data_IF_821002550691
#
_entry.id   IF_821002550691
#
_cell.length_a   1.000
_cell.length_b   1.000
_cell.length_c   1.000
_cell.angle_alpha   90.00
_cell.angle_beta   90.00
_cell.angle_gamma   90.00
#
_symmetry.space_group_name_H-M   'P 1'
#
loop_
_entity.id
_entity.type
_entity.pdbx_description
1 polymer ?
#
# COMPACT_ATOMS: atom_id res chain seq x y z
N UNK A 1 -7.21 -9.36 -14.06
CA UNK A 1 -7.48 -8.20 -14.90
C UNK A 1 -8.73 -7.84 -14.62
N UNK A 2 -9.05 -6.90 -13.52
CA UNK A 2 -10.33 -6.32 -12.84
C UNK A 2 -10.07 -5.02 -13.75
N UNK A 3 -11.63 -4.78 -14.96
CA UNK A 3 -12.04 -3.55 -15.25
C UNK A 3 -12.63 -2.67 -14.39
N UNK A 4 -11.93 -2.35 -13.35
CA UNK A 4 -12.21 -1.37 -12.74
C UNK A 4 -11.81 0.09 -12.72
N UNK A 5 -11.16 0.44 -13.67
CA UNK A 5 -10.95 1.77 -14.14
C UNK A 5 -12.37 2.43 -14.13
N UNK A 6 -12.34 2.97 -13.01
CA UNK A 6 -12.98 4.40 -12.07
C UNK A 6 -13.93 5.29 -13.72
N UNK A 7 -15.20 4.85 -12.86
CA UNK A 7 -16.17 5.57 -13.88
C UNK A 7 -16.32 6.81 -12.56
N UNK A 8 -15.85 6.70 -11.69
CA UNK A 8 -15.72 7.94 -10.32
C UNK A 8 -14.50 8.77 -10.70
N UNK A 9 -13.43 8.10 -11.68
CA UNK A 9 -12.61 9.46 -12.28
C UNK A 9 -13.22 10.20 -12.94
N UNK A 10 -14.18 9.72 -14.15
CA UNK A 10 -14.62 11.08 -15.13
C UNK A 10 -15.52 12.00 -14.49
N UNK A 11 -16.41 11.45 -13.54
CA UNK A 11 -17.15 11.79 -12.95
C UNK A 11 -16.74 12.67 -11.68
N UNK A 12 -15.90 12.33 -10.99
CA UNK A 12 -15.02 13.42 -10.05
C UNK A 12 -14.31 14.28 -10.84
N UNK A 13 -13.90 14.02 -12.25
CA UNK A 13 -12.89 15.19 -12.44
C UNK A 13 -13.83 16.55 -13.12
N UNK A 14 -15.22 15.68 -14.06
CA UNK A 14 -15.89 16.64 -14.44
C UNK A 14 -17.01 17.69 -13.32
N UNK A 15 -16.83 16.88 -12.09
CA UNK A 15 -17.72 17.74 -11.23
C UNK A 15 -16.40 18.65 -10.80
N UNK A 16 -15.26 18.73 -10.48
CA UNK A 16 -14.39 19.36 -9.82
C UNK A 16 -14.02 20.69 -11.16
N UNK A 17 -14.26 20.20 -12.87
CA UNK A 17 -14.11 21.18 -14.07
C UNK A 17 -15.25 22.28 -13.75
N UNK A 18 -16.49 21.44 -13.39
CA UNK A 18 -17.96 22.48 -13.12
C UNK A 18 -17.62 23.33 -11.97
N UNK A 19 -17.69 22.49 -11.05
CA UNK A 19 -16.79 23.75 -9.82
C UNK A 19 -16.21 24.96 -10.04
N UNK A 20 -14.88 24.44 -11.04
CA UNK A 20 -14.14 25.70 -11.19
C UNK A 20 -15.02 26.58 -11.79
N UNK A 21 -15.24 26.57 -12.98
CA UNK A 21 -16.58 27.21 -14.38
C UNK A 21 -17.08 28.37 -13.26
N UNK A 22 -18.12 27.69 -12.38
CA UNK A 22 -18.76 28.17 -11.53
C UNK A 22 -18.45 28.79 -10.60
N UNK A 23 -17.37 28.84 -9.94
CA UNK A 23 -16.52 29.84 -9.18
C UNK A 23 -15.43 31.10 -10.15
N UNK A 24 -15.36 30.56 -11.18
CA UNK A 24 -14.84 31.79 -11.87
C UNK A 24 -15.70 32.34 -12.67
N UNK A 25 -17.26 32.00 -13.19
CA UNK A 25 -18.44 33.24 -13.39
C UNK A 25 -19.01 33.74 -12.39
N UNK A 26 -18.65 32.95 -11.24
CA UNK A 26 -19.12 33.86 -9.58
C UNK A 26 -18.66 35.14 -9.51
N UNK A 27 -17.26 34.61 -9.66
CA UNK A 27 -16.17 35.81 -9.50
C UNK A 27 -16.22 36.82 -10.71
N UNK A 28 -16.15 36.49 -11.76
CA UNK A 28 -16.12 37.95 -12.74
C UNK A 28 -17.64 39.17 -13.11
N UNK A 29 -18.57 38.33 -12.11
CA UNK A 29 -20.12 38.90 -12.30
C UNK A 29 -20.30 38.94 -10.81
N UNK A 30 -19.37 39.38 -10.31
CA UNK A 30 -19.01 39.86 -8.37
C UNK A 30 -20.33 39.62 -7.72
N UNK A 31 -20.70 38.31 -8.23
CA UNK A 31 -21.76 37.43 -7.48
C UNK A 31 -21.52 36.87 -5.81
N UNK A 32 -20.24 36.24 -5.97
CA UNK A 32 -19.65 35.93 -4.52
C UNK A 32 -19.87 37.15 -3.55
N UNK A 33 -19.40 38.38 -3.59
CA UNK A 33 -19.76 39.56 -2.66
C UNK A 33 -20.97 40.44 -2.57
N UNK A 34 -21.24 40.08 -2.99
CA UNK A 34 -22.78 40.71 -3.27
C UNK A 34 -23.91 39.32 -2.77
N UNK A 35 -23.91 38.15 -2.57
CA UNK A 35 -24.91 37.25 -2.55
C UNK A 35 -24.22 36.51 -1.25
N UNK A 36 -23.06 36.14 -0.92
CA UNK A 36 -22.29 35.47 0.01
C UNK A 36 -22.16 36.54 0.92
N UNK A 37 -22.92 36.54 1.94
CA UNK A 37 -23.45 37.35 3.24
C UNK A 37 -21.68 36.28 3.95
N UNK A 38 -20.88 37.11 4.62
CA UNK A 38 -20.09 36.87 5.33
C UNK A 38 -20.06 35.72 6.71
N UNK A 39 -21.54 35.71 6.83
CA UNK A 39 -22.17 34.79 8.13
C UNK A 39 -22.38 33.33 6.92
N UNK A 40 -22.89 33.18 5.75
CA UNK A 40 -22.97 32.15 5.31
C UNK A 40 -21.86 31.08 4.93
N UNK A 41 -20.50 32.32 4.15
CA UNK A 41 -19.36 31.60 3.72
C UNK A 41 -18.76 30.51 5.46
N UNK A 42 -19.02 31.76 6.67
CA UNK A 42 -19.21 30.87 8.18
C UNK A 42 -19.91 30.16 8.53
N UNK A 43 -21.10 29.85 7.95
CA UNK A 43 -22.07 28.67 8.58
C UNK A 43 -21.52 27.66 7.20
N UNK A 44 -21.01 28.02 6.28
CA UNK A 44 -20.67 26.61 5.45
C UNK A 44 -19.12 25.94 5.08
N UNK A 45 -18.95 26.60 6.13
CA UNK A 45 -17.39 26.34 7.10
C UNK A 45 -17.24 25.58 8.25
N UNK A 46 -18.27 25.84 8.84
CA UNK A 46 -18.14 25.41 9.98
C UNK A 46 -18.88 23.64 9.59
N UNK A 47 -19.86 23.50 8.87
CA UNK A 47 -20.62 22.55 8.29
C UNK A 47 -19.75 22.11 7.59
N UNK A 48 -18.28 22.02 6.56
CA UNK A 48 -17.38 21.51 5.94
C UNK A 48 -16.47 21.03 7.47
N UNK A 49 -16.29 21.83 7.87
CA UNK A 49 -15.43 21.31 9.22
C UNK A 49 -15.80 20.39 9.99
N UNK A 50 -17.16 20.41 10.57
CA UNK A 50 -17.79 19.60 11.50
C UNK A 50 -18.28 18.37 10.70
N UNK A 51 -18.25 18.22 9.29
CA UNK A 51 -18.37 16.86 8.42
C UNK A 51 -16.87 16.73 8.38
N UNK A 52 -16.08 17.25 8.42
CA UNK A 52 -14.33 16.85 8.58
C UNK A 52 -14.25 15.57 8.98
N UNK A 53 -14.90 15.85 10.22
CA UNK A 53 -14.90 14.54 11.10
C UNK A 53 -14.98 13.07 10.92
N UNK A 54 -15.94 13.28 9.84
CA UNK A 54 -16.37 11.98 9.24
C UNK A 54 -16.19 11.89 7.85
N UNK A 55 -15.39 12.97 7.37
CA UNK A 55 -14.75 12.45 5.68
C UNK A 55 -13.40 12.03 5.50
N UNK A 56 -13.45 11.88 4.37
CA UNK A 56 -11.95 11.02 4.18
C UNK A 56 -10.71 11.66 4.57
N UNK A 57 -11.15 12.63 4.57
CA UNK A 57 -9.67 12.93 5.67
C UNK A 57 -9.00 12.17 6.54
N UNK A 58 -10.19 11.70 7.49
CA UNK A 58 -10.04 11.17 8.33
C UNK A 58 -9.07 9.70 8.07
N UNK A 59 -9.72 9.09 6.74
CA UNK A 59 -9.45 7.90 6.46
C UNK A 59 -8.10 7.94 5.99
N UNK A 60 -7.66 9.15 5.08
CA UNK A 60 -6.25 9.86 4.60
C UNK A 60 -5.16 9.82 6.41
N UNK A 61 -5.55 10.20 7.03
CA UNK A 61 -5.02 10.43 8.40
C UNK A 61 -4.26 9.34 8.86
N UNK A 62 -5.30 8.32 9.10
CA UNK A 62 -5.07 6.99 9.72
C UNK A 62 -4.52 6.20 8.54
N UNK A 63 -3.92 6.07 7.56
CA UNK A 63 -3.49 5.22 6.44
C UNK A 63 -2.26 6.40 6.18
N UNK A 64 -1.59 7.62 6.97
CA UNK A 64 -0.58 8.32 6.75
C UNK A 64 0.86 6.89 7.18
N UNK A 65 1.99 7.20 6.29
CA UNK A 65 2.54 6.40 6.50
C UNK A 65 3.49 6.51 7.88
N UNK A 66 3.78 5.86 8.87
CA UNK A 66 4.30 6.14 9.74
C UNK A 66 6.23 5.68 9.93
N UNK A 67 7.00 6.85 10.58
CA UNK A 67 8.01 6.00 10.65
C UNK A 67 8.61 4.75 10.35
N UNK A 68 8.01 3.53 10.67
CA UNK A 68 7.95 2.12 10.38
C UNK A 68 8.61 1.95 9.46
N UNK A 69 7.49 2.56 8.05
CA UNK A 69 7.22 2.67 6.37
C UNK A 69 8.56 3.22 6.02
N UNK A 70 8.97 4.02 6.48
CA UNK A 70 10.08 4.77 5.97
C UNK A 70 10.98 3.64 6.17
N UNK A 71 11.27 3.12 7.26
CA UNK A 71 12.21 2.12 7.68
C UNK A 71 12.08 1.16 6.89
N UNK A 72 11.19 0.60 6.49
CA UNK A 72 10.73 -0.59 5.85
C UNK A 72 11.19 -0.38 3.99
N UNK A 73 10.97 0.87 3.82
CA UNK A 73 11.47 1.34 2.47
C UNK A 73 12.74 1.41 2.30
N UNK A 74 13.87 1.70 3.10
CA UNK A 74 14.99 2.10 3.09
C UNK A 74 15.78 0.69 3.50
N UNK A 75 14.99 -0.35 3.58
CA UNK A 75 15.85 -1.97 4.00
C UNK A 75 15.09 -2.67 2.77
N UNK A 76 14.61 -2.38 2.16
CA UNK A 76 14.13 -3.08 1.17
C UNK A 76 14.71 -2.64 -0.13
N UNK A 77 15.30 -0.84 -0.39
CA UNK A 77 16.08 -0.62 -1.31
C UNK A 77 17.31 -0.95 -1.13
N UNK A 78 17.43 -1.43 0.72
CA UNK A 78 18.97 -1.59 0.53
C UNK A 78 19.38 -3.08 0.22
N UNK A 79 18.47 -4.05 0.62
CA UNK A 79 18.22 -5.19 0.31
C UNK A 79 18.46 -5.43 -1.04
N UNK A 80 17.51 -4.60 -1.97
CA UNK A 80 17.37 -5.16 -3.55
C UNK A 80 19.08 -4.44 -4.12
N UNK A 81 19.03 -3.35 -3.48
CA UNK A 81 20.80 -3.39 -4.01
C UNK A 81 22.00 -4.25 -4.07
N UNK A 82 21.49 -4.89 -2.69
CA UNK A 82 22.62 -6.02 -2.78
C UNK A 82 22.79 -7.36 -3.36
N UNK A 83 21.01 -7.56 -3.86
CA UNK A 83 20.79 -9.02 -4.41
C UNK A 83 20.23 -8.49 -5.80
N UNK A 84 20.34 -7.56 -6.95
CA UNK A 84 19.52 -7.54 -7.98
C UNK A 84 19.92 -8.32 -8.69
N UNK A 85 20.80 -9.73 -8.85
CA UNK A 85 21.14 -10.45 -9.77
C UNK A 85 20.30 -12.01 -9.22
N UNK A 86 19.24 -11.90 -7.96
CA UNK A 86 18.80 -13.40 -7.44
C UNK A 86 17.20 -13.52 -7.07
N UNK A 87 16.69 -14.16 -7.57
CA UNK A 87 15.30 -14.47 -7.26
C UNK A 87 15.02 -14.33 -5.73
N UNK A 88 13.57 -13.86 -6.08
CA UNK A 88 12.59 -13.37 -4.66
C UNK A 88 11.40 -13.55 -4.71
N UNK A 89 11.20 -14.17 -3.62
CA UNK A 89 9.00 -14.67 -3.28
C UNK A 89 9.07 -13.51 -2.61
N UNK A 90 8.47 -12.54 -3.01
CA UNK A 90 7.76 -11.26 -1.58
C UNK A 90 6.02 -10.97 -1.72
N UNK A 91 5.96 -10.64 -0.50
CA UNK A 91 4.19 -10.04 -0.58
C UNK A 91 3.80 -9.56 -1.80
N UNK A 92 3.21 -9.58 -2.53
CA UNK A 92 2.14 -8.97 -3.64
C UNK A 92 2.67 -7.32 -3.48
N UNK A 93 2.01 -6.51 -2.25
CA UNK A 93 2.07 -5.33 -1.85
C UNK A 93 3.52 -4.84 -2.15
N UNK A 94 4.68 -5.90 -1.29
CA UNK A 94 5.26 -5.36 -1.37
C UNK A 94 6.47 -5.24 -2.37
N UNK A 95 6.50 -6.04 -3.19
CA UNK A 95 7.08 -6.79 -4.49
C UNK A 95 6.71 -4.99 -5.68
N UNK A 96 6.00 -4.10 -5.39
CA UNK A 96 6.02 -3.14 -6.01
C UNK A 96 7.14 -1.99 -6.20
N UNK A 97 7.93 -2.52 -4.62
CA UNK A 97 8.80 -1.53 -4.13
C UNK A 97 10.54 -2.64 -4.79
N UNK A 98 10.27 -3.33 -5.28
CA UNK A 98 11.54 -3.90 -5.67
C UNK A 98 11.65 -3.97 -6.95
N UNK A 99 12.89 -4.09 -7.50
CA UNK A 99 13.24 -3.69 -9.27
C UNK A 99 13.06 -5.37 -9.77
N UNK A 100 12.53 -5.01 -10.85
CA UNK A 100 11.30 -6.55 -11.11
C UNK A 100 12.36 -7.42 -11.69
N UNK A 101 13.65 -7.79 -12.24
CA UNK A 101 14.59 -8.84 -12.29
C UNK A 101 13.78 -9.83 -12.40
N UNK A 102 13.86 -10.38 -11.26
CA UNK A 102 13.40 -11.88 -10.84
C UNK A 102 12.06 -11.95 -9.14
N UNK A 103 11.34 -11.74 -9.38
CA UNK A 103 10.27 -11.13 -8.51
C UNK A 103 9.28 -12.02 -9.00
N UNK A 104 8.60 -13.29 -7.75
CA UNK A 104 7.97 -13.90 -7.92
C UNK A 104 7.00 -13.33 -6.45
N UNK A 105 5.46 -13.57 -6.97
CA UNK A 105 4.72 -13.29 -5.55
C UNK A 105 4.97 -14.48 -4.41
N UNK A 106 4.88 -14.11 -3.24
CA UNK A 106 4.94 -15.21 -2.35
C UNK A 106 3.53 -15.63 -2.19
N UNK A 107 3.14 -16.54 -2.14
CA UNK A 107 1.59 -17.25 -1.82
C UNK A 107 1.49 -18.52 -0.78
N UNK A 108 1.34 -18.27 0.32
CA UNK A 108 0.84 -19.47 1.54
C UNK A 108 -0.44 -20.11 0.75
N UNK A 109 0.07 -21.69 0.05
CA UNK A 109 -0.93 -22.76 -0.46
C UNK A 109 -1.19 -23.21 0.88
N UNK A 110 -0.66 -25.08 1.12
CA UNK A 110 -1.39 -25.73 2.14
C UNK A 110 0.14 -25.37 2.92
N UNK A 111 1.27 -25.02 2.99
CA UNK A 111 2.17 -25.11 3.46
C UNK A 111 3.07 -23.96 3.56
N UNK A 112 3.93 -22.82 4.12
CA UNK A 112 4.22 -21.56 3.60
C UNK A 112 5.71 -21.63 3.58
N UNK A 113 6.30 -20.93 2.54
CA UNK A 113 7.70 -21.90 1.84
C UNK A 113 7.56 -22.70 0.56
N UNK A 114 6.66 -23.58 0.71
CA UNK A 114 6.44 -24.36 -0.30
C UNK A 114 5.65 -24.00 -1.84
N UNK A 115 5.56 -24.95 -2.88
CA UNK A 115 5.28 -24.97 -3.59
C UNK A 115 3.48 -25.31 -4.31
N UNK A 116 2.75 -25.11 -4.83
CA UNK A 116 1.45 -25.53 -4.65
C UNK A 116 0.89 -26.89 -4.36
N UNK A 117 1.92 -27.52 -4.86
CA UNK A 117 2.21 -29.19 -4.51
C UNK A 117 2.36 -29.20 -3.62
N UNK A 118 2.88 -28.68 -2.56
CA UNK A 118 3.03 -28.88 -1.05
C UNK A 118 4.29 -30.09 -0.99
N UNK A 119 5.06 -30.65 -2.34
CA UNK A 119 5.81 -31.63 -2.19
C UNK A 119 7.76 -30.53 -2.11
N UNK A 120 7.54 -29.30 -3.10
CA UNK A 120 8.56 -28.71 -3.31
C UNK A 120 8.87 -27.47 -3.19
N UNK A 121 9.90 -27.11 -2.11
CA UNK A 121 9.99 -25.84 -1.75
C UNK A 121 9.80 -24.74 -2.55
N UNK A 122 9.97 -23.45 -2.36
CA UNK A 122 9.92 -22.37 -3.34
C UNK A 122 11.35 -22.16 -4.07
N UNK A 123 11.35 -22.21 -5.41
CA UNK A 123 12.61 -21.98 -6.16
C UNK A 123 13.26 -20.33 -6.63
N UNK A 124 13.45 -20.12 -5.10
CA UNK A 124 14.14 -18.51 -4.69
C UNK A 124 14.93 -18.50 -4.11
N UNK A 125 15.75 -17.56 -4.24
CA UNK A 125 17.00 -17.52 -3.25
C UNK A 125 16.72 -17.24 -1.86
N UNK A 126 15.64 -15.74 -2.16
CA UNK A 126 15.06 -15.26 -1.01
C UNK A 126 14.06 -15.15 -0.74
N UNK A 127 13.36 -15.12 0.43
CA UNK A 127 11.57 -14.47 0.79
C UNK A 127 11.62 -13.53 1.40
N UNK A 128 11.15 -12.20 0.75
CA UNK A 128 11.28 -11.20 1.82
C UNK A 128 9.77 -10.85 2.24
N UNK A 129 9.06 -10.80 3.28
CA UNK A 129 8.19 -10.37 4.16
C UNK A 129 8.06 -9.10 5.40
N UNK A 130 6.94 -8.60 4.99
CA UNK A 130 6.61 -7.89 6.23
C UNK A 130 5.29 -8.16 6.88
N UNK A 131 5.28 -7.51 8.26
CA UNK A 131 3.61 -7.19 8.86
C UNK A 131 3.31 -5.91 8.63
N UNK A 132 4.12 -4.82 8.31
CA UNK A 132 3.52 -3.52 7.88
C UNK A 132 2.86 -3.75 6.73
N UNK A 133 2.54 -4.40 5.93
CA UNK A 133 2.29 -4.31 4.69
C UNK A 133 0.73 -5.54 4.60
N UNK A 134 -0.21 -4.84 3.98
CA UNK A 134 -1.50 -5.55 4.16
C UNK A 134 -0.84 -7.23 3.53
N UNK A 135 -1.45 -8.42 4.05
CA UNK A 135 -1.17 -9.52 3.24
C UNK A 135 -2.07 -10.15 2.10
N UNK A 136 -3.23 -9.58 1.68
CA UNK A 136 -3.86 -9.33 0.58
C UNK A 136 -4.12 -10.63 -0.01
N UNK A 137 -4.84 -11.53 0.33
CA UNK A 137 -5.23 -13.27 0.49
C UNK A 137 -3.88 -13.95 -0.34
N UNK A 138 -2.87 -13.39 0.22
CA UNK A 138 -1.46 -14.21 0.00
C UNK A 138 -1.09 -14.80 1.34
N UNK A 139 -1.51 -14.66 2.41
CA UNK A 139 -0.74 -15.51 3.55
C UNK A 139 -2.18 -14.99 4.56
N UNK A 140 -2.54 -16.43 5.19
CA UNK A 140 -3.80 -16.64 5.96
C UNK A 140 -3.36 -16.13 7.38
N UNK A 141 -2.36 -16.59 8.10
CA UNK A 141 -1.75 -16.32 9.43
C UNK A 141 -0.53 -16.33 8.88
N UNK A 142 -0.08 -14.39 8.90
CA UNK A 142 1.51 -14.15 9.13
C UNK A 142 2.22 -14.87 10.18
N UNK A 143 2.07 -14.93 11.59
CA UNK A 143 2.86 -15.33 12.59
C UNK A 143 2.88 -17.18 12.39
N UNK A 144 1.48 -17.63 12.26
CA UNK A 144 2.15 -19.10 11.94
C UNK A 144 2.58 -19.63 10.68
N UNK A 145 2.50 -18.93 9.32
CA UNK A 145 3.55 -18.96 8.49
C UNK A 145 5.13 -18.65 8.48
N UNK A 146 5.41 -17.55 9.11
CA UNK A 146 7.12 -17.26 9.99
C UNK A 146 7.44 -18.90 10.66
N UNK A 147 6.19 -19.52 11.70
CA UNK A 147 6.68 -20.52 12.09
C UNK A 147 6.91 -21.53 11.32
N UNK A 148 5.84 -22.14 10.25
CA UNK A 148 6.47 -23.00 9.34
C UNK A 148 7.45 -22.60 8.66
N UNK A 149 7.81 -21.23 7.96
CA UNK A 149 9.20 -21.21 7.60
C UNK A 149 10.36 -21.30 8.22
N UNK A 150 10.30 -21.45 9.62
CA UNK A 150 11.38 -21.67 10.64
C UNK A 150 11.51 -22.95 10.45
N UNK A 151 10.45 -23.61 10.75
CA UNK A 151 10.75 -25.43 10.95
C UNK A 151 11.19 -26.04 9.56
N UNK A 152 10.95 -25.38 8.37
CA UNK A 152 11.55 -26.17 6.79
C UNK A 152 13.14 -26.27 7.56
N UNK A 153 14.13 -25.70 8.06
CA UNK A 153 15.30 -25.95 7.87
C UNK A 153 16.28 -25.56 6.71
N UNK A 154 15.19 -25.54 5.41
CA UNK A 154 16.12 -25.13 4.47
C UNK A 154 15.81 -23.44 4.36
N UNK A 155 15.74 -23.18 5.08
CA UNK A 155 15.54 -21.49 5.02
C UNK A 155 16.56 -20.96 5.97
N UNK A 156 17.23 -20.28 6.08
CA UNK A 156 17.90 -19.64 7.55
C UNK A 156 17.35 -17.85 7.25
N UNK A 157 16.93 -17.23 8.35
CA UNK A 157 16.58 -15.98 8.83
C UNK A 157 17.60 -15.16 9.01
N UNK A 158 17.47 -13.91 8.23
CA UNK A 158 18.41 -12.78 8.16
C UNK A 158 18.13 -11.84 9.15
N UNK A 159 18.67 -11.58 10.00
CA UNK A 159 18.44 -10.71 11.09
C UNK A 159 18.96 -9.46 11.35
N UNK A 160 19.47 -8.71 10.27
CA UNK A 160 19.71 -7.76 9.78
C UNK A 160 18.87 -6.43 9.56
N UNK A 161 17.99 -6.80 9.29
CA UNK A 161 16.60 -6.38 9.05
C UNK A 161 15.53 -6.11 10.21
N UNK A 162 14.49 -4.94 10.77
CA UNK A 162 14.00 -4.91 11.52
C UNK A 162 12.57 -4.89 11.03
N UNK A 163 12.35 -4.11 9.89
CA UNK A 163 10.80 -4.44 9.21
C UNK A 163 10.31 -5.00 8.15
N UNK A 164 11.76 -5.52 7.58
CA UNK A 164 11.89 -6.30 6.81
C UNK A 164 12.18 -7.34 7.07
N UNK A 165 11.33 -8.84 7.17
CA UNK A 165 11.87 -9.71 7.53
C UNK A 165 12.30 -10.72 6.28
N UNK A 166 13.70 -11.30 6.41
CA UNK A 166 14.10 -11.75 5.10
C UNK A 166 14.74 -13.22 5.47
N UNK A 167 14.63 -14.39 4.99
CA UNK A 167 14.78 -15.88 4.76
C UNK A 167 15.55 -16.03 3.55
N UNK A 168 16.90 -16.24 3.26
CA UNK A 168 17.63 -17.09 2.32
C UNK A 168 17.76 -18.58 2.49
N UNK A 169 17.66 -18.65 1.25
CA UNK A 169 17.52 -20.70 0.74
C UNK A 169 19.06 -20.93 1.09
N UNK A 170 19.60 -22.43 1.83
CA UNK A 170 20.79 -22.80 2.45
C UNK A 170 20.93 -23.35 0.70
#
# INVERSE_FOLDING_TARGET
YSITTHYDDILSCMLFISIILIFKEMYEKKYLFKYFSKWFLLIWLIIFLSDMYRSPIRYLSLRLPKKAHFILAEEIKHFDSKNRDKKYAVQGHLGTHFNRREIEEFRQYKFCGKQKDGKKLLNVDYIALSDLVSHAWSINNFNLCLMELNKLGDFERIDTYKQLIVYKKR
#
